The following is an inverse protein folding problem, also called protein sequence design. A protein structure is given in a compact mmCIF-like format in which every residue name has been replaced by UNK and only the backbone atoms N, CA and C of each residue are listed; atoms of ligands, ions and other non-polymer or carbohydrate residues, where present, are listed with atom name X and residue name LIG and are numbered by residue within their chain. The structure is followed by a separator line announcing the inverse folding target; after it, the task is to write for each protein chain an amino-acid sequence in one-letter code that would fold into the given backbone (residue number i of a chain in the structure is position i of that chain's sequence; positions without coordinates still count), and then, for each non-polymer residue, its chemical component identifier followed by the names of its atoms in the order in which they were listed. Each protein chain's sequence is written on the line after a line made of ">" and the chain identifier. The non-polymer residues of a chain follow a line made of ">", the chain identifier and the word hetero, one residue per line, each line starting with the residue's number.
data_IF_177441440060
#
_entry.id   IF_177441440060
#
_cell.length_a   1.000
_cell.length_b   1.000
_cell.length_c   1.000
_cell.angle_alpha   90.00
_cell.angle_beta   90.00
_cell.angle_gamma   90.00
#
_symmetry.space_group_name_H-M   'P 1'
#
loop_
_entity.id
_entity.type
_entity.pdbx_description
1 polymer ?
#
# COMPACT_ATOMS: atom_id res chain seq x y z
N UNK A 1 45.66 9.89 24.56
CA UNK A 1 43.96 9.98 24.58
C UNK A 1 43.65 10.41 23.59
N UNK A 2 43.87 11.77 22.70
CA UNK A 2 43.50 12.44 21.61
C UNK A 2 43.25 11.37 20.82
N UNK A 3 43.93 10.69 20.27
CA UNK A 3 43.72 9.25 18.74
C UNK A 3 42.06 8.42 19.56
N UNK A 4 42.39 8.16 20.56
CA UNK A 4 40.68 6.91 21.22
C UNK A 4 39.37 8.58 20.75
N UNK A 5 39.68 9.79 21.51
CA UNK A 5 38.45 10.59 20.66
C UNK A 5 38.32 10.74 19.70
N UNK A 6 39.52 10.69 18.57
CA UNK A 6 39.19 10.90 17.40
C UNK A 6 38.41 9.48 16.43
N UNK A 7 38.99 8.34 16.85
CA UNK A 7 38.24 7.34 16.68
C UNK A 7 36.53 6.92 16.94
N UNK A 8 36.39 7.62 18.49
CA UNK A 8 34.96 7.64 18.87
C UNK A 8 34.35 8.49 18.30
N UNK A 9 34.88 9.68 17.78
CA UNK A 9 34.43 10.51 17.02
C UNK A 9 33.75 10.22 15.50
N UNK A 10 34.85 9.59 14.65
CA UNK A 10 34.50 9.36 13.98
C UNK A 10 33.34 7.54 13.55
N UNK A 11 33.18 7.00 14.40
CA UNK A 11 32.52 5.88 14.62
C UNK A 11 31.06 6.61 15.01
N UNK A 12 30.54 7.81 16.03
CA UNK A 12 29.62 8.69 15.75
C UNK A 12 28.88 8.73 14.30
N UNK A 13 30.22 9.76 13.98
CA UNK A 13 29.55 10.01 12.68
C UNK A 13 29.60 8.84 11.45
N UNK A 14 29.59 8.14 10.97
CA UNK A 14 29.71 6.70 10.77
C UNK A 14 28.39 6.47 11.13
N UNK A 15 27.61 5.93 12.25
CA UNK A 15 26.09 5.72 12.58
C UNK A 15 25.80 6.93 12.38
N UNK A 16 25.66 8.37 12.38
CA UNK A 16 24.73 9.42 12.24
C UNK A 16 24.49 9.69 10.05
N UNK A 17 25.56 8.74 9.63
CA UNK A 17 25.72 8.33 8.24
C UNK A 17 24.67 7.61 7.78
N UNK A 18 24.63 6.49 8.55
CA UNK A 18 24.13 5.24 8.40
C UNK A 18 22.54 6.09 8.26
N UNK A 19 22.43 6.76 9.35
CA UNK A 19 20.57 7.06 9.65
C UNK A 19 20.26 8.14 8.06
N UNK A 20 21.17 8.66 7.73
CA UNK A 20 21.20 9.86 7.24
C UNK A 20 21.14 9.33 5.67
N UNK A 21 21.57 8.25 5.42
CA UNK A 21 21.55 7.41 3.96
C UNK A 21 20.14 6.73 4.29
N UNK A 22 19.91 5.94 5.30
CA UNK A 22 18.36 5.85 5.24
C UNK A 22 16.86 6.10 5.03
N UNK A 23 17.24 7.88 5.28
CA UNK A 23 16.01 8.96 5.28
C UNK A 23 16.52 9.24 3.72
N UNK A 24 17.69 9.33 3.33
CA UNK A 24 17.23 10.11 2.07
C UNK A 24 16.73 8.89 1.09
N UNK A 25 16.69 7.31 1.12
CA UNK A 25 16.20 6.08 0.61
C UNK A 25 14.87 6.73 0.39
N UNK A 26 14.80 6.26 1.79
CA UNK A 26 13.15 6.72 2.03
C UNK A 26 12.15 8.28 1.68
N UNK A 27 13.06 9.15 1.37
CA UNK A 27 13.09 10.13 0.85
C UNK A 27 12.58 9.71 -0.96
N UNK A 28 13.86 9.63 -1.86
CA UNK A 28 13.97 9.15 -2.98
C UNK A 28 12.76 8.49 -3.13
N UNK A 29 12.42 6.85 -2.63
CA UNK A 29 11.03 6.27 -2.52
C UNK A 29 10.01 6.94 -2.81
N UNK A 30 9.54 7.95 -2.19
CA UNK A 30 8.46 9.03 -1.91
C UNK A 30 8.44 10.11 -2.98
N UNK A 31 9.57 10.72 -3.48
CA UNK A 31 9.64 11.40 -4.27
C UNK A 31 9.38 10.47 -5.74
N UNK A 32 9.62 8.91 -6.09
CA UNK A 32 9.30 8.42 -6.96
C UNK A 32 8.07 7.68 -7.22
N UNK A 33 7.44 7.88 -5.99
CA UNK A 33 5.35 7.52 -6.27
C UNK A 33 5.19 8.92 -6.61
N UNK A 34 5.66 9.88 -6.20
CA UNK A 34 4.98 11.16 -6.57
C UNK A 34 5.23 11.80 -7.61
N UNK A 35 5.96 11.71 -8.03
CA UNK A 35 6.75 11.98 -9.38
C UNK A 35 5.45 10.97 -10.31
N UNK A 36 5.81 9.79 -10.20
CA UNK A 36 4.92 8.62 -10.96
C UNK A 36 3.84 9.12 -11.30
N UNK A 37 2.84 9.25 -9.77
CA UNK A 37 1.22 10.11 -9.94
C UNK A 37 1.27 11.19 -10.76
N UNK A 38 2.22 12.35 -10.77
CA UNK A 38 2.16 13.54 -11.25
C UNK A 38 1.95 13.08 -12.83
N UNK A 39 3.18 12.40 -13.07
CA UNK A 39 3.28 12.38 -14.58
C UNK A 39 2.25 11.45 -15.15
N UNK A 40 1.35 10.45 -14.87
CA UNK A 40 0.27 9.75 -14.83
C UNK A 40 -0.71 10.62 -14.69
N UNK A 41 -1.11 11.66 -14.32
CA UNK A 41 -2.19 12.73 -14.00
C UNK A 41 -1.46 13.52 -15.21
N UNK A 42 -0.60 14.10 -15.61
CA UNK A 42 -0.37 14.97 -16.85
C UNK A 42 -0.79 14.74 -18.09
N UNK A 43 -0.32 12.86 -18.50
CA UNK A 43 -0.35 12.29 -19.38
C UNK A 43 -1.88 12.29 -19.53
N UNK A 44 -2.57 11.73 -18.58
CA UNK A 44 -4.48 11.94 -18.78
C UNK A 44 -4.75 13.15 -19.15
N UNK A 45 -4.26 14.17 -18.70
CA UNK A 45 -4.84 15.67 -18.64
C UNK A 45 -4.85 16.21 -20.44
N UNK A 46 -3.24 15.60 -20.71
CA UNK A 46 -2.83 15.97 -21.97
C UNK A 46 -3.46 15.33 -23.43
N UNK A 47 -3.77 14.01 -23.26
CA UNK A 47 -4.46 12.93 -24.23
C UNK A 47 -5.92 13.56 -24.24
N UNK A 48 -6.49 14.23 -23.86
CA UNK A 48 -7.93 14.14 -24.27
C UNK A 48 -8.98 13.86 -22.76
N UNK A 49 -8.93 14.03 -21.36
CA UNK A 49 -9.63 14.15 -20.66
C UNK A 49 -9.78 14.95 -19.80
N UNK A 50 -10.92 16.00 -20.06
CA UNK A 50 -11.77 16.43 -18.95
C UNK A 50 -12.18 15.56 -18.63
N UNK A 51 -11.92 15.79 -17.13
CA UNK A 51 -12.23 14.52 -16.12
C UNK A 51 -14.06 14.91 -16.33
N UNK A 52 -15.18 14.27 -17.03
CA UNK A 52 -15.99 14.06 -17.21
C UNK A 52 -16.49 13.18 -15.80
N UNK A 53 -17.30 13.65 -15.10
CA UNK A 53 -17.54 12.47 -13.84
C UNK A 53 -17.89 11.21 -14.34
N UNK A 54 -18.74 11.14 -15.06
CA UNK A 54 -19.60 10.01 -15.56
C UNK A 54 -18.51 8.51 -16.12
N UNK A 55 -18.14 8.81 -16.60
CA UNK A 55 -16.80 7.25 -17.17
C UNK A 55 -15.96 6.79 -16.03
N UNK A 56 -15.23 7.77 -15.08
CA UNK A 56 -14.51 7.21 -13.61
C UNK A 56 -15.31 6.35 -12.74
N UNK A 57 -16.89 7.37 -12.36
CA UNK A 57 -17.37 6.40 -11.90
C UNK A 57 -18.03 5.63 -11.87
N UNK A 58 -17.92 5.47 -13.36
CA UNK A 58 -18.69 4.15 -13.97
C UNK A 58 -17.87 2.98 -13.96
N UNK A 59 -16.64 3.26 -13.87
CA UNK A 59 -15.36 1.84 -13.64
C UNK A 59 -15.49 2.05 -12.26
N UNK A 60 -15.49 2.66 -11.44
CA UNK A 60 -15.53 2.49 -9.51
C UNK A 60 -16.71 1.40 -9.44
N UNK A 61 -17.63 1.94 -10.59
CA UNK A 61 -19.31 1.28 -10.04
C UNK A 61 -19.23 0.03 -10.40
N UNK A 62 -18.24 -0.78 -11.82
CA UNK A 62 -17.63 -1.56 -12.10
C UNK A 62 -17.19 -2.59 -11.50
N UNK A 63 -15.86 -1.91 -10.57
CA UNK A 63 -14.83 -3.10 -9.96
C UNK A 63 -15.60 -2.86 -9.07
N UNK A 64 -16.80 -2.14 -8.12
CA UNK A 64 -17.56 -2.74 -6.78
C UNK A 64 -18.23 -4.11 -7.23
N UNK A 65 -19.11 -3.52 -8.37
CA UNK A 65 -19.83 -4.93 -8.74
C UNK A 65 -19.23 -6.13 -9.47
N UNK A 66 -18.24 -6.18 -9.16
CA UNK A 66 -17.40 -7.48 -9.28
C UNK A 66 -17.20 -8.42 -8.34
N UNK A 67 -17.46 -7.55 -6.84
CA UNK A 67 -17.70 -8.28 -5.74
C UNK A 67 -19.10 -8.65 -5.14
N UNK A 68 -19.70 -8.55 -6.25
CA UNK A 68 -21.27 -8.79 -5.59
C UNK A 68 -21.67 -10.35 -5.18
N UNK A 69 -20.61 -11.54 -5.49
CA UNK A 69 -21.21 -12.90 -4.73
C UNK A 69 -20.45 -12.42 -3.09
N UNK A 70 -21.47 -12.66 -2.49
CA UNK A 70 -22.03 -12.88 -0.92
C UNK A 70 -20.96 -14.34 -1.03
N UNK A 71 -19.73 -14.22 -0.22
CA UNK A 71 -19.13 -14.79 0.37
C UNK A 71 -19.99 -15.52 1.82
N UNK A 72 -19.20 -16.90 2.06
CA UNK A 72 -19.43 -17.31 3.43
C UNK A 72 -18.87 -16.45 4.44
N UNK A 73 -19.09 -15.94 5.54
CA UNK A 73 -17.94 -15.32 6.55
C UNK A 73 -17.24 -16.14 7.22
N UNK A 74 -17.47 -17.67 7.16
CA UNK A 74 -16.66 -18.96 8.35
C UNK A 74 -15.74 -18.96 7.32
N UNK A 75 -15.88 -19.84 5.87
CA UNK A 75 -15.33 -20.29 4.72
C UNK A 75 -14.81 -19.42 3.49
N UNK A 76 -15.66 -18.28 3.37
CA UNK A 76 -15.40 -17.86 2.25
C UNK A 76 -15.43 -18.28 1.08
N UNK A 77 -16.35 -19.75 0.92
CA UNK A 77 -17.38 -20.14 -0.17
C UNK A 77 -18.19 -18.95 -0.27
N UNK A 78 -18.98 -19.53 -1.61
CA UNK A 78 -20.28 -18.92 -2.18
C UNK A 78 -21.26 -20.38 -2.38
N UNK A 79 -22.46 -19.54 -2.47
CA UNK A 79 -23.37 -20.76 -2.18
C UNK A 79 -24.27 -21.16 -0.52
N UNK A 80 -23.93 -20.33 0.07
CA UNK A 80 -24.29 -20.27 1.32
C UNK A 80 -23.88 -19.27 2.29
N UNK A 81 -25.38 -18.91 3.94
CA UNK A 81 -24.47 -18.20 4.86
C UNK A 81 -23.84 -18.85 5.91
N UNK A 82 -22.72 -17.89 6.80
CA UNK A 82 -22.36 -18.47 7.73
C UNK A 82 -22.91 -19.31 8.70
N UNK A 83 -23.84 -18.47 8.98
CA UNK A 83 -25.14 -19.62 10.20
C UNK A 83 -25.29 -20.93 9.23
N UNK A 84 -25.51 -20.96 8.22
CA UNK A 84 -25.46 -22.69 7.87
C UNK A 84 -24.17 -23.27 7.34
N UNK A 85 -22.66 -22.68 7.57
CA UNK A 85 -21.74 -23.52 6.94
C UNK A 85 -21.43 -24.41 7.86
N UNK A 86 -21.12 -25.79 7.50
CA UNK A 86 -20.97 -26.87 7.95
C UNK A 86 -19.40 -26.45 8.39
N UNK A 87 -18.56 -26.21 7.84
CA UNK A 87 -17.15 -25.91 8.11
C UNK A 87 -16.94 -25.15 9.53
N UNK A 88 -18.04 -24.38 9.83
CA UNK A 88 -17.83 -23.61 11.27
C UNK A 88 -18.05 -24.43 12.51
N UNK A 89 -18.17 -25.67 12.83
CA UNK A 89 -18.64 -26.60 13.93
C UNK A 89 -17.50 -27.04 14.66
N UNK A 90 -16.05 -26.74 14.03
CA UNK A 90 -15.51 -27.63 14.64
C UNK A 90 -13.83 -26.23 15.58
N UNK A 91 -14.50 -25.24 16.14
CA UNK A 91 -13.64 -24.15 16.94
C UNK A 91 -14.32 -24.14 17.91
N UNK A 92 -15.42 -24.79 18.65
CA UNK A 92 -15.88 -24.74 20.18
C UNK A 92 -15.28 -25.49 20.80
N UNK A 93 -14.08 -25.94 21.30
CA UNK A 93 -13.77 -26.61 22.62
C UNK A 93 -12.03 -26.24 22.54
N UNK A 94 -11.50 -25.16 23.24
CA UNK A 94 -10.36 -25.44 24.50
C UNK A 94 -10.38 -24.01 24.45
#
# INVERSE_FOLDING_TARGET
>A
EGFLKLVKGAEEMLHKNVLIKARVQELEEQLAVITKRKSRKRKQIQHGGTLEYGPAASRVAAEASQSTVRRCGNCSKTGHNARMCQEGAETSSK
#
